data_IF_561240232090
#
_entry.id   IF_561240232090
#
_cell.length_a   1.000
_cell.length_b   1.000
_cell.length_c   1.000
_cell.angle_alpha   90.00
_cell.angle_beta   90.00
_cell.angle_gamma   90.00
#
_symmetry.space_group_name_H-M   'P 1'
#
loop_
_entity.id
_entity.type
_entity.pdbx_description
1 polymer ?
#
# COMPACT_ATOMS: atom_id res chain seq x y z
N UNK A 1 2.74 15.94 9.57
CA UNK A 1 3.07 14.71 8.90
C UNK A 1 1.53 14.34 8.83
N UNK A 2 1.01 13.18 7.88
CA UNK A 2 0.13 12.83 8.02
C UNK A 2 0.03 10.97 7.82
N UNK A 3 -0.72 10.04 8.61
CA UNK A 3 -1.07 9.29 8.73
C UNK A 3 -2.12 8.61 8.03
N UNK A 4 -2.56 7.57 7.46
CA UNK A 4 -3.72 7.12 7.29
C UNK A 4 -3.49 5.50 7.67
N UNK A 5 -3.83 5.44 8.73
CA UNK A 5 -3.43 3.98 9.39
C UNK A 5 -4.47 2.49 8.59
N UNK A 6 -4.95 2.94 8.44
CA UNK A 6 -5.97 2.23 7.84
C UNK A 6 -5.14 1.63 6.31
N UNK A 7 -4.66 2.47 5.75
CA UNK A 7 -3.59 2.06 5.05
C UNK A 7 -3.20 1.25 4.93
N UNK A 8 -1.82 1.62 6.57
CA UNK A 8 -1.41 0.49 6.75
C UNK A 8 -1.65 -0.82 6.83
N UNK A 9 -2.58 -0.73 7.65
CA UNK A 9 -3.43 -2.13 8.29
C UNK A 9 -3.59 -2.77 7.01
N UNK A 10 -4.58 -2.14 6.01
CA UNK A 10 -4.46 -3.02 4.74
C UNK A 10 -2.99 -3.51 4.04
N UNK A 11 -1.81 -2.93 3.88
CA UNK A 11 -1.22 -3.49 3.63
C UNK A 11 -0.16 -4.39 4.14
N UNK A 12 -0.48 -4.21 5.36
CA UNK A 12 0.03 -5.23 6.48
C UNK A 12 -0.66 -6.95 6.37
N UNK A 13 -2.12 -6.28 6.58
CA UNK A 13 -2.80 -7.23 6.20
C UNK A 13 -2.80 -8.32 4.85
N UNK A 14 -2.79 -7.89 3.65
CA UNK A 14 -2.37 -8.17 2.47
C UNK A 14 -1.30 -8.93 2.46
N UNK A 15 -0.11 -8.05 3.39
CA UNK A 15 1.03 -8.98 3.13
C UNK A 15 1.24 -10.29 4.06
N UNK A 16 0.61 -10.48 4.95
CA UNK A 16 0.30 -11.76 6.00
C UNK A 16 -0.07 -12.72 5.13
N UNK A 17 -1.43 -12.29 4.16
CA UNK A 17 -2.08 -13.39 3.37
C UNK A 17 -1.36 -13.56 2.04
N UNK A 18 -0.88 -13.00 1.48
CA UNK A 18 0.07 -13.11 0.11
C UNK A 18 1.31 -13.78 0.08
N UNK A 19 1.97 -13.52 1.52
CA UNK A 19 3.44 -14.01 1.53
C UNK A 19 3.10 -14.03 3.04
N UNK A 20 3.32 -15.08 3.80
CA UNK A 20 3.04 -15.49 4.91
C UNK A 20 3.86 -15.98 6.03
N UNK A 21 5.04 -15.95 4.71
CA UNK A 21 6.12 -16.58 5.69
C UNK A 21 6.84 -15.24 5.32
N UNK A 22 6.61 -14.33 5.05
CA UNK A 22 7.47 -13.09 4.77
C UNK A 22 7.52 -12.49 6.31
N UNK A 23 8.28 -11.34 6.91
CA UNK A 23 8.20 -10.59 7.88
C UNK A 23 8.63 -9.55 7.20
N UNK A 24 8.56 -8.34 7.88
CA UNK A 24 8.71 -6.54 6.88
C UNK A 24 9.81 -6.68 6.10
N UNK A 25 11.44 -7.11 6.83
CA UNK A 25 12.79 -7.39 6.07
C UNK A 25 12.45 -7.69 5.07
N UNK A 26 11.79 -9.40 4.82
CA UNK A 26 11.78 -10.13 3.76
C UNK A 26 11.17 -9.22 2.41
N UNK A 27 9.81 -8.68 2.69
CA UNK A 27 8.83 -8.60 2.15
C UNK A 27 9.75 -7.20 1.69
N UNK A 28 10.09 -6.45 2.12
CA UNK A 28 10.96 -5.42 2.35
C UNK A 28 11.89 -5.11 0.66
N UNK A 29 12.63 -6.37 0.77
CA UNK A 29 13.54 -6.81 -0.30
C UNK A 29 12.71 -7.38 -1.66
N UNK A 30 11.38 -7.52 -1.11
CA UNK A 30 10.30 -7.80 -2.69
C UNK A 30 10.22 -6.49 -3.29
N UNK A 31 10.27 -6.37 -2.53
CA UNK A 31 9.20 -4.51 -2.61
C UNK A 31 10.72 -3.27 -3.24
N UNK A 32 11.95 -3.98 -3.09
CA UNK A 32 13.03 -3.22 -3.46
C UNK A 32 13.34 -2.02 -3.02
N UNK A 33 12.77 -1.64 -1.51
CA UNK A 33 12.56 -0.68 -0.32
C UNK A 33 13.77 -1.60 0.54
N UNK A 34 13.72 -0.27 1.44
CA UNK A 34 14.42 -0.18 2.62
C UNK A 34 13.41 -0.90 4.01
N UNK A 35 13.58 -2.00 4.85
CA UNK A 35 13.05 -2.41 6.06
C UNK A 35 12.41 -1.14 6.87
N UNK A 36 13.39 0.41 7.01
CA UNK A 36 12.70 1.24 7.60
C UNK A 36 11.46 1.97 6.57
N UNK A 37 11.63 2.07 5.00
CA UNK A 37 10.68 2.91 4.70
C UNK A 37 9.60 1.85 4.57
N UNK A 38 9.46 0.57 4.76
CA UNK A 38 8.31 0.09 4.20
C UNK A 38 7.78 -0.37 6.03
N UNK A 39 8.46 -0.08 6.83
CA UNK A 39 7.83 -0.52 8.00
C UNK A 39 7.02 1.11 8.36
N UNK A 40 7.35 2.11 7.63
CA UNK A 40 6.54 3.45 7.61
C UNK A 40 5.02 3.42 6.51
N UNK A 41 5.63 2.69 5.92
CA UNK A 41 4.51 2.11 4.80
C UNK A 41 3.30 1.34 5.60
N UNK A 42 3.72 0.38 6.37
CA UNK A 42 2.67 -0.45 7.57
C UNK A 42 1.98 0.66 8.87
N UNK A 43 2.63 1.68 8.75
CA UNK A 43 2.04 2.62 9.78
C UNK A 43 0.86 3.65 8.65
N UNK A 44 0.64 3.62 7.22
CA UNK A 44 -0.04 4.77 6.18
C UNK A 44 0.60 6.15 6.35
N UNK A 45 2.14 6.08 6.54
CA UNK A 45 2.87 7.09 6.66
C UNK A 45 2.72 7.81 5.33
N UNK A 46 1.92 8.76 4.71
CA UNK A 46 1.74 9.29 3.84
C UNK A 46 2.97 10.20 2.91
N UNK A 47 4.17 10.24 4.07
CA UNK A 47 5.42 10.82 3.70
C UNK A 47 6.11 10.34 2.73
N UNK A 48 5.71 8.79 2.28
CA UNK A 48 6.49 7.81 1.67
C UNK A 48 5.86 8.01 0.41
N UNK A 49 7.09 7.85 -0.67
CA UNK A 49 6.29 8.16 -1.71
C UNK A 49 5.33 7.05 -2.77
N UNK A 50 3.85 7.39 -3.22
CA UNK A 50 3.21 6.79 -3.61
C UNK A 50 3.93 5.83 -4.84
N UNK A 51 5.19 5.80 -5.46
CA UNK A 51 5.34 5.47 -5.74
C UNK A 51 5.83 3.83 -5.10
N UNK A 52 6.50 3.46 -4.37
CA UNK A 52 6.59 2.30 -3.14
C UNK A 52 5.39 2.20 -2.88
N UNK A 53 4.49 2.61 -2.18
CA UNK A 53 3.06 2.19 -2.24
C UNK A 53 2.25 1.52 -3.55
N UNK A 54 2.85 2.10 -4.59
CA UNK A 54 2.14 1.70 -6.02
C UNK A 54 3.17 -0.15 -6.39
N UNK A 55 4.26 0.02 -6.10
CA UNK A 55 5.20 -1.56 -6.49
C UNK A 55 5.12 -2.56 -5.31
N UNK A 56 4.51 -1.76 -3.84
CA UNK A 56 4.14 -2.98 -2.88
C UNK A 56 2.93 -3.52 -3.23
N UNK A 57 2.17 -2.46 -3.96
CA UNK A 57 0.50 -3.13 -4.64
C UNK A 57 0.50 -4.24 -5.59
N UNK A 58 1.65 -3.70 -6.32
CA UNK A 58 1.99 -4.90 -7.21
C UNK A 58 1.94 -6.16 -7.11
N UNK A 59 3.04 -6.55 -6.05
CA UNK A 59 3.16 -7.83 -5.48
C UNK A 59 2.16 -8.72 -4.53
N UNK A 60 1.19 -7.20 -3.97
CA UNK A 60 0.16 -8.01 -3.63
C UNK A 60 -1.18 -8.02 -4.21
N UNK A 61 -0.84 -7.78 -5.27
CA UNK A 61 -1.77 -7.85 -6.53
C UNK A 61 -3.02 -7.08 -6.47
N UNK A 62 -2.96 -5.72 -5.87
CA UNK A 62 -4.14 -5.09 -5.65
C UNK A 62 -4.13 -3.44 -6.14
N UNK A 63 -3.09 -3.25 -7.22
CA UNK A 63 -2.79 -2.67 -8.08
C UNK A 63 -3.46 -1.96 -8.66
N UNK A 64 -4.50 -2.69 -8.91
CA UNK A 64 -6.20 -1.93 -9.86
C UNK A 64 -6.29 -0.93 -8.61
N UNK A 65 -6.31 -1.23 -7.31
CA UNK A 65 -6.91 -0.17 -6.66
C UNK A 65 -6.77 1.16 -6.43
N UNK A 66 -5.14 1.62 -7.18
CA UNK A 66 -4.52 3.37 -7.76
C UNK A 66 -5.38 3.75 -8.49
N UNK A 67 -5.96 2.85 -9.83
CA UNK A 67 -6.76 3.38 -10.80
C UNK A 67 -8.14 3.73 -10.25
N UNK A 68 -8.96 3.88 -8.81
CA UNK A 68 -9.49 4.44 -8.24
C UNK A 68 -9.24 5.58 -7.27
N UNK A 69 -8.16 5.63 -6.84
CA UNK A 69 -8.25 6.86 -5.99
C UNK A 69 -8.53 8.06 -6.71
N UNK A 70 -9.12 9.08 -5.58
CA UNK A 70 -9.97 10.13 -6.60
C UNK A 70 -11.14 9.96 -7.39
N UNK A 71 -10.97 9.05 -7.34
CA UNK A 71 -12.93 8.29 -7.91
C UNK A 71 -13.97 8.83 -7.22
N UNK A 72 -15.07 9.76 -8.02
CA UNK A 72 -16.12 9.67 -7.07
C UNK A 72 -16.77 8.93 -7.04
N UNK A 73 -17.57 8.98 -6.07
CA UNK A 73 -18.47 7.52 -6.54
C UNK A 73 -19.55 8.42 -7.48
N UNK A 74 -20.07 7.67 -8.71
CA UNK A 74 -20.71 8.43 -9.91
C UNK A 74 -21.75 8.42 -9.68
N UNK A 75 -22.27 9.73 -9.95
CA UNK A 75 -23.38 10.17 -9.93
C UNK A 75 -23.72 10.09 -10.97
N UNK A 76 -24.73 9.20 -11.59
CA UNK A 76 -25.86 9.49 -12.98
C UNK A 76 -25.98 10.74 -13.29
N UNK A 77 -25.96 12.28 -12.63
CA UNK A 77 -26.74 13.18 -12.59
C UNK A 77 -25.31 14.29 -12.88
N UNK A 78 -24.06 13.73 -12.84
CA UNK A 78 -23.23 14.94 -13.01
C UNK A 78 -22.93 14.82 -14.60
N UNK A 79 -23.32 16.16 -15.04
CA UNK A 79 -23.04 16.69 -16.42
C UNK A 79 -21.71 17.12 -16.69
#
# INVERSE_FOLDING_TARGET
MTFLPELGQNIRFARKKQFPRDNMKAFSLRVGISRATYQKMEKGDLSVSLKHYYQAAKLLRVENDFTRLFLLKESLFDD
#
